data_IF_784103005225
#
_entry.id   IF_784103005225
#
_cell.length_a   1.000
_cell.length_b   1.000
_cell.length_c   1.000
_cell.angle_alpha   90.00
_cell.angle_beta   90.00
_cell.angle_gamma   90.00
#
_symmetry.space_group_name_H-M   'P 1'
#
loop_
_entity.id
_entity.type
_entity.pdbx_description
1 polymer ?
#
# COMPACT_ATOMS: atom_id res chain seq x y z
N UNK A 1 -22.61 -6.85 -23.21
CA UNK A 1 -22.03 -7.47 -24.21
C UNK A 1 -20.31 -6.75 -24.03
N UNK A 2 -19.21 -7.07 -23.83
CA UNK A 2 -17.86 -6.85 -23.64
C UNK A 2 -16.77 -7.94 -24.35
N UNK A 3 -17.38 -8.13 -25.54
CA UNK A 3 -16.36 -9.09 -26.58
C UNK A 3 -15.17 -8.64 -27.28
N UNK A 4 -14.96 -7.23 -26.57
CA UNK A 4 -14.08 -6.80 -27.33
C UNK A 4 -12.48 -6.27 -26.40
N UNK A 5 -12.70 -7.26 -25.38
CA UNK A 5 -11.57 -7.69 -24.55
C UNK A 5 -10.26 -8.30 -25.37
N UNK A 6 -9.09 -7.37 -25.37
CA UNK A 6 -7.95 -7.54 -25.84
C UNK A 6 -7.15 -8.98 -25.49
N UNK A 7 -6.71 -9.66 -27.19
CA UNK A 7 -7.02 -11.23 -26.91
C UNK A 7 -5.91 -11.65 -25.47
N UNK A 8 -6.40 -12.19 -25.01
CA UNK A 8 -5.84 -12.49 -23.46
C UNK A 8 -3.99 -13.22 -23.89
N UNK A 9 -3.07 -13.29 -23.72
CA UNK A 9 -1.70 -13.40 -23.94
C UNK A 9 -1.55 -14.40 -23.02
N UNK A 10 -2.65 -15.78 -22.84
CA UNK A 10 -2.42 -17.10 -22.26
C UNK A 10 -3.09 -17.54 -23.28
N UNK A 11 -2.09 -18.58 -23.94
CA UNK A 11 -2.83 -19.76 -24.92
C UNK A 11 -3.31 -20.52 -24.21
N UNK A 12 -3.35 -21.26 -23.07
CA UNK A 12 -4.47 -22.08 -22.49
C UNK A 12 -5.48 -21.33 -22.30
N UNK A 13 -5.78 -19.79 -21.78
CA UNK A 13 -7.28 -20.06 -22.06
C UNK A 13 -7.73 -19.71 -23.17
N UNK A 14 -7.10 -19.28 -24.23
CA UNK A 14 -7.89 -18.76 -24.97
C UNK A 14 -7.78 -20.68 -25.79
N UNK A 15 -7.57 -21.47 -25.78
CA UNK A 15 -7.57 -22.96 -26.18
C UNK A 15 -8.89 -22.89 -25.13
N UNK A 16 -9.13 -22.89 -24.08
CA UNK A 16 -10.30 -23.40 -23.03
C UNK A 16 -11.45 -22.50 -23.60
N UNK A 17 -11.00 -21.37 -23.87
CA UNK A 17 -12.75 -20.67 -24.63
C UNK A 17 -12.59 -20.83 -25.75
N UNK A 18 -11.84 -21.52 -26.94
CA UNK A 18 -12.31 -21.95 -27.84
C UNK A 18 -13.24 -23.40 -27.36
N UNK A 19 -12.51 -24.22 -27.29
CA UNK A 19 -12.94 -25.42 -26.92
C UNK A 19 -14.34 -25.53 -26.25
N UNK A 20 -14.87 -24.51 -24.99
CA UNK A 20 -16.27 -24.23 -24.69
C UNK A 20 -17.30 -23.91 -25.42
N UNK A 21 -16.67 -22.67 -26.50
CA UNK A 21 -17.60 -22.46 -27.74
C UNK A 21 -17.64 -23.30 -28.27
N UNK A 22 -16.88 -24.02 -29.04
CA UNK A 22 -16.82 -25.08 -30.43
C UNK A 22 -18.30 -26.54 -29.53
N UNK A 23 -18.32 -26.40 -28.45
CA UNK A 23 -18.69 -27.89 -26.94
C UNK A 23 -20.40 -27.13 -27.76
N UNK A 24 -21.24 -28.02 -28.33
CA UNK A 24 -22.61 -28.42 -28.94
C UNK A 24 -23.53 -29.00 -27.51
N UNK A 25 -22.81 -29.08 -26.57
CA UNK A 25 -23.17 -29.76 -25.31
C UNK A 25 -23.79 -28.74 -24.43
N UNK A 26 -24.54 -29.12 -22.99
CA UNK A 26 -24.82 -28.23 -21.73
C UNK A 26 -23.49 -28.27 -20.73
N UNK A 27 -23.11 -26.84 -20.58
CA UNK A 27 -21.77 -27.14 -20.02
C UNK A 27 -22.05 -26.71 -18.14
N UNK A 28 -22.29 -27.85 -16.91
CA UNK A 28 -22.41 -26.58 -16.02
C UNK A 28 -21.55 -27.14 -15.04
N UNK A 29 -20.83 -25.69 -14.91
CA UNK A 29 -20.08 -25.25 -13.71
C UNK A 29 -20.46 -25.17 -12.55
N UNK A 30 -19.77 -26.04 -11.41
CA UNK A 30 -20.06 -26.17 -10.09
C UNK A 30 -19.13 -25.99 -9.29
N UNK A 31 -18.88 -24.85 -8.28
CA UNK A 31 -17.53 -24.67 -7.31
C UNK A 31 -18.39 -25.89 -6.16
N UNK A 32 -16.88 -26.66 -5.68
CA UNK A 32 -17.09 -27.58 -4.61
C UNK A 32 -15.83 -27.13 -3.96
N UNK A 33 -16.05 -28.06 -2.61
CA UNK A 33 -14.92 -27.46 -1.73
C UNK A 33 -13.82 -28.42 -1.60
N UNK A 34 -13.02 -28.57 -1.56
CA UNK A 34 -11.87 -29.33 -1.65
C UNK A 34 -11.42 -30.03 -0.35
N UNK A 35 -10.90 -31.12 -0.38
CA UNK A 35 -10.53 -32.08 0.58
C UNK A 35 -12.30 -32.40 1.72
N UNK A 36 -13.32 -32.89 0.94
CA UNK A 36 -14.03 -33.48 1.61
C UNK A 36 -14.81 -34.35 1.19
N UNK A 37 -13.62 -35.45 1.05
CA UNK A 37 -14.55 -36.76 0.38
C UNK A 37 -15.28 -36.98 -0.88
N UNK A 38 -14.64 -36.01 -1.60
CA UNK A 38 -15.35 -36.35 -3.12
C UNK A 38 -14.63 -36.90 -3.78
N UNK A 39 -14.41 -38.12 -3.96
CA UNK A 39 -13.51 -38.91 -4.98
C UNK A 39 -13.10 -38.22 -6.57
N UNK A 40 -13.77 -37.86 -6.74
CA UNK A 40 -13.73 -37.23 -8.20
C UNK A 40 -12.71 -36.17 -8.38
N UNK A 41 -12.67 -35.56 -7.04
CA UNK A 41 -12.23 -34.11 -7.27
C UNK A 41 -10.87 -34.11 -6.32
N UNK A 42 -10.74 -35.16 -5.44
CA UNK A 42 -9.54 -35.73 -4.63
C UNK A 42 -8.68 -36.34 -5.86
N UNK A 43 -9.37 -37.40 -6.57
CA UNK A 43 -8.31 -38.06 -7.75
C UNK A 43 -8.19 -36.79 -8.94
N UNK A 44 -8.62 -35.92 -8.89
CA UNK A 44 -8.22 -34.84 -9.73
C UNK A 44 -6.84 -34.20 -9.02
N UNK A 45 -7.20 -34.11 -7.77
CA UNK A 45 -6.02 -32.91 -7.03
C UNK A 45 -5.09 -33.93 -7.12
N UNK A 46 -5.32 -35.28 -6.62
CA UNK A 46 -3.75 -36.20 -6.51
C UNK A 46 -3.06 -36.25 -8.33
N UNK A 47 -3.75 -36.15 -8.99
CA UNK A 47 -3.27 -35.93 -10.25
C UNK A 47 -2.54 -34.87 -10.70
N UNK A 48 -3.08 -33.99 -10.52
CA UNK A 48 -2.27 -32.60 -10.16
C UNK A 48 -0.85 -32.44 -9.73
N UNK A 49 -1.19 -33.10 -8.45
CA UNK A 49 0.07 -33.26 -7.57
C UNK A 49 1.27 -33.88 -7.93
N UNK A 50 0.96 -34.85 -8.33
CA UNK A 50 1.45 -35.98 -9.36
C UNK A 50 2.29 -35.14 -10.34
N UNK A 51 1.60 -34.31 -11.67
CA UNK A 51 1.79 -33.76 -12.34
C UNK A 51 3.06 -32.68 -12.16
N UNK A 52 2.73 -32.06 -10.73
CA UNK A 52 3.72 -31.20 -10.45
C UNK A 52 5.38 -31.86 -10.28
N UNK A 53 5.37 -33.50 -10.06
CA UNK A 53 6.87 -33.68 -10.06
C UNK A 53 7.31 -33.96 -11.81
N UNK A 54 6.69 -33.92 -12.60
CA UNK A 54 6.96 -33.55 -14.21
C UNK A 54 7.46 -33.29 -14.22
N UNK A 55 9.09 -32.88 -14.85
CA UNK A 55 10.07 -31.86 -14.91
C UNK A 55 9.81 -31.77 -16.28
N UNK A 56 8.54 -31.33 -17.04
CA UNK A 56 8.06 -30.84 -17.90
C UNK A 56 7.94 -29.36 -18.12
N UNK A 57 8.38 -28.39 -18.57
CA UNK A 57 8.17 -26.73 -18.52
C UNK A 57 7.37 -26.58 -19.63
N UNK A 58 6.07 -27.20 -19.87
CA UNK A 58 5.49 -27.01 -21.19
C UNK A 58 4.34 -25.52 -21.56
N UNK A 59 4.21 -24.73 -20.32
CA UNK A 59 3.18 -23.93 -20.11
C UNK A 59 4.08 -22.76 -19.21
N UNK A 60 4.03 -22.01 -20.76
CA UNK A 60 4.28 -20.48 -20.11
C UNK A 60 3.26 -19.57 -19.52
N UNK A 61 2.87 -19.62 -18.59
CA UNK A 61 2.29 -18.23 -17.90
C UNK A 61 3.01 -17.00 -17.97
N UNK A 62 2.31 -16.08 -18.88
CA UNK A 62 3.04 -14.73 -19.17
C UNK A 62 2.05 -14.32 -17.65
N UNK A 63 2.40 -13.35 -16.57
CA UNK A 63 2.09 -12.38 -15.56
C UNK A 63 0.62 -11.85 -16.24
N UNK A 64 -0.31 -11.98 -15.28
CA UNK A 64 -1.33 -11.61 -15.61
C UNK A 64 -1.05 -9.96 -15.78
N UNK A 65 -1.97 -9.12 -16.34
CA UNK A 65 -2.12 -7.54 -16.17
C UNK A 65 -1.85 -6.90 -14.56
N UNK A 66 -2.97 -7.85 -13.61
CA UNK A 66 -2.73 -7.63 -12.25
C UNK A 66 -1.42 -7.88 -11.11
N UNK A 67 -0.98 -8.73 -12.00
CA UNK A 67 0.69 -9.00 -11.36
C UNK A 67 1.83 -8.28 -12.24
N UNK A 68 1.62 -7.65 -13.23
CA UNK A 68 2.36 -6.90 -13.75
C UNK A 68 2.33 -5.22 -12.83
N UNK A 69 1.20 -4.79 -12.68
CA UNK A 69 0.81 -3.43 -11.87
C UNK A 69 0.87 -3.64 -10.43
N UNK A 70 0.84 -4.65 -9.86
CA UNK A 70 1.42 -4.95 -8.32
C UNK A 70 3.25 -4.98 -8.72
N UNK A 71 3.55 -5.93 -8.92
CA UNK A 71 4.70 -5.32 -8.94
C UNK A 71 5.58 -4.21 -9.59
N UNK A 72 4.83 -3.46 -10.83
CA UNK A 72 5.11 -2.42 -11.25
C UNK A 72 4.61 -1.17 -9.51
N UNK A 73 3.93 -1.27 -8.99
CA UNK A 73 3.41 -0.84 -7.91
C UNK A 73 4.59 -0.47 -6.73
N UNK A 74 4.90 -2.24 -6.69
CA UNK A 74 6.22 -2.76 -5.69
C UNK A 74 7.21 -2.00 -5.78
N UNK A 75 7.98 -1.87 -7.51
CA UNK A 75 9.11 -1.35 -7.29
C UNK A 75 8.91 0.21 -7.55
N UNK A 76 7.83 0.67 -7.65
CA UNK A 76 7.50 2.62 -7.68
C UNK A 76 8.01 2.53 -6.16
N UNK A 77 6.99 2.48 -5.28
CA UNK A 77 7.35 2.14 -3.65
C UNK A 77 8.58 2.34 -3.00
N UNK A 78 9.24 1.00 -3.39
CA UNK A 78 10.65 1.21 -3.17
C UNK A 78 11.31 2.25 -3.51
N UNK A 79 11.46 2.24 -4.83
CA UNK A 79 11.92 3.51 -5.67
C UNK A 79 11.51 5.15 -4.79
N UNK A 80 10.75 5.32 -4.82
CA UNK A 80 10.02 6.20 -3.24
C UNK A 80 10.58 6.32 -2.19
N UNK A 81 10.62 5.61 -1.24
CA UNK A 81 10.98 5.35 -0.27
C UNK A 81 12.57 5.05 -0.13
N UNK A 82 13.38 5.03 -0.85
CA UNK A 82 14.69 5.20 -1.30
C UNK A 82 15.07 6.38 -1.31
N UNK A 83 14.18 7.12 -1.94
CA UNK A 83 14.23 9.02 -2.28
C UNK A 83 13.89 9.82 -1.41
N UNK A 84 12.80 9.10 -0.39
CA UNK A 84 12.74 9.20 0.75
C UNK A 84 13.97 9.32 2.08
N UNK A 85 14.61 8.21 2.10
CA UNK A 85 15.48 7.59 3.25
C UNK A 85 16.72 8.84 2.87
N UNK A 86 16.86 9.32 1.25
CA UNK A 86 18.13 9.56 1.23
C UNK A 86 17.98 11.39 0.80
N UNK A 87 16.94 11.68 1.49
CA UNK A 87 16.67 13.50 1.28
C UNK A 87 17.49 13.92 2.58
N UNK A 88 18.24 14.91 1.86
CA UNK A 88 18.77 15.89 3.33
C UNK A 88 17.79 16.71 3.60
N UNK A 89 17.16 17.25 3.01
CA UNK A 89 16.04 18.81 3.48
C UNK A 89 14.91 18.45 3.97
N UNK A 90 14.37 16.93 4.04
CA UNK A 90 13.06 16.74 5.18
C UNK A 90 13.38 15.97 6.58
N UNK A 91 14.16 16.74 7.17
CA UNK A 91 14.49 15.92 8.55
C UNK A 91 13.44 15.57 9.32
N UNK A 92 12.57 16.71 9.64
CA UNK A 92 11.34 17.45 10.41
C UNK A 92 10.62 16.30 9.59
N UNK A 93 9.89 16.46 8.79
CA UNK A 93 9.01 15.36 8.31
C UNK A 93 9.78 14.01 8.61
N UNK A 94 10.58 13.56 8.12
CA UNK A 94 10.85 12.38 8.27
C UNK A 94 10.74 11.68 9.04
N UNK A 95 10.60 12.69 10.50
CA UNK A 95 10.81 12.09 12.22
C UNK A 95 9.02 11.89 12.46
N UNK A 96 8.36 12.28 11.55
CA UNK A 96 6.91 12.45 11.68
C UNK A 96 6.42 10.92 10.68
N UNK A 97 6.67 10.93 9.25
CA UNK A 97 6.35 9.97 8.50
C UNK A 97 7.91 9.30 8.26
N UNK A 98 8.45 8.19 8.49
CA UNK A 98 9.54 7.36 8.27
C UNK A 98 9.02 6.94 7.01
N UNK A 99 7.96 6.23 7.02
CA UNK A 99 7.85 5.36 5.99
C UNK A 99 7.18 6.10 4.78
N UNK A 100 6.88 5.93 3.14
CA UNK A 100 5.87 6.66 2.61
C UNK A 100 4.41 5.86 2.42
N UNK A 101 3.44 6.18 2.54
CA UNK A 101 2.12 5.75 2.20
C UNK A 101 1.36 6.67 1.03
N UNK A 102 1.35 5.62 0.56
CA UNK A 102 0.53 6.17 -1.14
C UNK A 102 -0.96 6.11 -0.77
N UNK A 103 -1.71 6.05 0.87
CA UNK A 103 -2.91 6.35 0.82
C UNK A 103 -3.00 7.82 0.82
N UNK A 104 -4.28 8.79 0.55
CA UNK A 104 -4.37 10.10 0.47
C UNK A 104 -3.65 10.64 1.87
N UNK A 105 -2.99 11.16 2.26
CA UNK A 105 -3.06 12.32 2.97
C UNK A 105 -3.49 13.10 2.66
N UNK A 106 -4.62 13.32 3.77
CA UNK A 106 -5.90 14.27 3.95
C UNK A 106 -4.89 15.96 4.46
N UNK A 107 -4.10 16.75 3.50
CA UNK A 107 -3.21 17.89 3.61
C UNK A 107 -4.79 18.83 3.95
N UNK A 108 -4.71 19.56 5.29
CA UNK A 108 -5.64 21.00 5.39
C UNK A 108 -3.95 22.07 5.61
N UNK A 109 -4.90 23.14 6.30
CA UNK A 109 -3.88 24.47 6.44
C UNK A 109 -3.12 24.04 7.55
N UNK A 110 -3.43 23.47 8.48
CA UNK A 110 -3.19 22.98 10.29
C UNK A 110 -1.97 22.01 10.02
N UNK A 111 -2.50 20.86 9.64
CA UNK A 111 -1.74 19.72 9.04
C UNK A 111 -0.34 19.87 8.52
N UNK A 112 -0.39 20.96 7.48
CA UNK A 112 0.34 20.92 6.87
C UNK A 112 1.58 22.31 7.37
N UNK A 113 1.38 23.13 8.68
CA UNK A 113 1.71 23.72 9.35
C UNK A 113 2.89 22.64 10.18
N UNK A 114 1.97 21.73 10.52
CA UNK A 114 2.69 20.54 11.39
C UNK A 114 3.82 19.98 10.65
N UNK A 115 3.86 19.43 9.69
CA UNK A 115 4.42 18.47 8.82
C UNK A 115 5.42 19.50 8.04
N UNK A 116 5.35 20.82 7.97
CA UNK A 116 6.92 21.55 8.11
C UNK A 116 7.41 22.28 8.48
N UNK A 117 6.72 22.43 9.94
CA UNK A 117 7.30 22.75 11.28
C UNK A 117 7.42 24.62 10.80
N UNK A 118 6.33 24.76 10.25
CA UNK A 118 6.12 25.92 9.92
C UNK A 118 4.62 26.64 10.39
N UNK A 119 4.38 27.78 10.65
CA UNK A 119 3.76 29.04 10.72
C UNK A 119 3.27 29.23 12.73
N UNK A 120 2.81 28.85 12.98
CA UNK A 120 2.08 29.44 14.46
C UNK A 120 3.58 29.08 16.00
N UNK A 121 3.85 27.72 15.28
CA UNK A 121 5.02 27.49 16.54
C UNK A 121 6.22 28.67 16.84
N UNK A 122 6.50 28.58 17.85
CA UNK A 122 7.48 29.82 18.42
C UNK A 122 8.56 29.73 17.20
N UNK A 123 9.21 28.31 17.43
CA UNK A 123 10.71 28.46 17.17
C UNK A 123 10.44 29.26 15.68
N UNK A 124 9.66 28.51 14.84
CA UNK A 124 9.28 29.10 13.19
C UNK A 124 9.17 30.67 13.89
N UNK A 125 8.32 31.17 14.56
CA UNK A 125 7.52 32.69 14.18
C UNK A 125 9.33 33.74 14.60
N UNK A 126 10.00 32.89 15.74
CA UNK A 126 11.17 33.24 15.93
C UNK A 126 12.10 33.51 14.97
N UNK A 127 12.55 32.76 14.07
CA UNK A 127 13.27 32.71 12.68
C UNK A 127 12.91 33.54 11.79
N UNK A 128 11.78 34.21 11.72
CA UNK A 128 11.19 34.68 10.40
C UNK A 128 10.63 35.96 10.58
N UNK A 129 9.93 36.41 12.29
CA UNK A 129 8.71 37.39 12.56
C UNK A 129 9.64 37.89 13.51
N UNK A 130 10.75 37.74 14.11
CA UNK A 130 11.28 38.40 15.69
C UNK A 130 10.98 38.26 16.24
N UNK A 131 10.06 37.05 16.50
CA UNK A 131 9.42 36.94 17.94
C UNK A 131 9.93 36.37 18.90
N UNK A 132 9.56 35.52 20.20
CA UNK A 132 10.66 34.65 21.36
C UNK A 132 9.96 33.75 20.48
N UNK A 133 11.18 32.52 20.91
CA UNK A 133 11.35 31.22 20.62
C UNK A 133 10.86 30.46 21.61
N UNK A 134 10.34 31.05 22.95
CA UNK A 134 10.06 29.81 24.10
C UNK A 134 9.11 30.00 24.11
N UNK A 135 8.32 28.79 24.17
CA UNK A 135 7.21 28.05 24.27
C UNK A 135 6.00 28.80 25.16
N UNK A 136 4.65 28.97 24.88
CA UNK A 136 3.73 29.74 25.96
C UNK A 136 3.94 28.80 27.63
N UNK A 137 4.46 27.84 27.76
CA UNK A 137 4.67 27.36 28.72
C UNK A 137 5.71 27.65 29.84
N UNK A 138 6.47 28.53 28.81
CA UNK A 138 7.56 29.26 29.51
C UNK A 138 8.83 28.24 29.54
N UNK A 139 9.03 26.75 29.47
CA UNK A 139 9.76 25.90 29.96
C UNK A 139 10.88 25.61 29.21
N UNK A 140 10.61 25.43 27.67
CA UNK A 140 11.61 25.06 26.57
C UNK A 140 10.63 25.77 25.22
N UNK A 141 11.68 26.14 24.08
CA UNK A 141 11.34 25.87 22.79
C UNK A 141 10.42 25.94 22.11
N UNK A 142 9.44 26.54 21.53
CA UNK A 142 7.98 26.27 21.16
C UNK A 142 8.36 25.86 20.15
N UNK A 143 9.30 24.41 19.45
CA UNK A 143 8.97 23.58 18.56
C UNK A 143 7.43 22.77 18.44
N UNK A 144 7.42 22.24 16.99
CA UNK A 144 6.45 21.34 16.63
C UNK A 144 6.44 20.20 17.68
N UNK A 145 7.71 19.73 17.74
CA UNK A 145 8.12 18.47 18.59
C UNK A 145 7.34 18.99 20.02
N UNK A 146 7.68 19.76 20.88
CA UNK A 146 7.46 20.21 21.67
C UNK A 146 6.10 20.55 22.00
N UNK A 147 5.40 21.37 21.60
CA UNK A 147 4.22 21.70 21.35
C UNK A 147 2.80 20.73 22.00
N UNK A 148 3.12 19.41 20.47
CA UNK A 148 2.50 18.73 20.32
C UNK A 148 2.81 17.58 21.11
N UNK A 149 4.20 17.14 21.41
CA UNK A 149 4.16 15.74 22.15
C UNK A 149 4.59 15.97 23.59
N UNK A 150 4.97 17.06 24.21
CA UNK A 150 5.81 17.47 25.19
C UNK A 150 5.00 18.59 26.61
N UNK A 151 4.51 19.32 25.55
CA UNK A 151 4.07 20.95 26.51
C UNK A 151 2.77 20.46 27.00
N UNK A 152 2.93 20.82 28.54
CA UNK A 152 2.16 20.65 29.43
C UNK A 152 0.79 21.16 29.28
N UNK A 153 0.85 22.31 28.77
CA UNK A 153 -0.44 23.27 28.34
C UNK A 153 -1.46 21.97 27.12
N UNK A 154 -0.99 21.25 26.69
CA UNK A 154 -1.60 20.57 25.59
C UNK A 154 -2.19 18.90 26.22
N UNK A 155 -1.64 18.60 27.61
CA UNK A 155 -1.58 17.40 27.71
C UNK A 155 -3.02 16.93 28.01
N UNK A 156 -4.58 17.61 27.76
CA UNK A 156 -5.27 17.23 28.27
C UNK A 156 -5.98 16.98 26.81
N UNK A 157 -5.51 17.84 26.28
CA UNK A 157 -5.58 17.02 24.45
C UNK A 157 -4.98 15.75 24.05
N UNK A 158 -4.03 15.50 24.06
CA UNK A 158 -3.53 14.47 23.94
C UNK A 158 -3.52 13.31 24.56
N UNK A 159 -4.80 13.47 25.47
CA UNK A 159 -5.15 11.81 25.99
C UNK A 159 -6.04 11.31 25.36
N UNK A 160 -6.45 12.17 24.23
CA UNK A 160 -8.19 11.78 23.02
C UNK A 160 -7.02 11.07 22.06
N UNK A 161 -5.84 11.01 21.63
CA UNK A 161 -4.97 11.01 20.36
C UNK A 161 -5.38 9.44 20.62
N UNK A 162 -5.49 9.45 18.75
CA UNK A 162 -5.26 7.92 18.39
C UNK A 162 -4.02 7.21 18.87
N UNK A 163 -3.78 6.19 19.31
CA UNK A 163 -2.56 5.30 19.68
C UNK A 163 -2.07 5.25 18.35
N UNK A 164 -0.46 5.80 18.07
CA UNK A 164 0.30 5.56 16.89
C UNK A 164 0.65 6.97 16.11
N UNK A 165 0.78 7.68 16.44
CA UNK A 165 1.19 9.05 16.25
C UNK A 165 2.55 9.04 16.49
#
# INVERSE_FOLDING_TARGET
MALSAVEEARDIINNIKEDIKEYKGKITLTWIRAHMGNFGNERADQLAKEATLISDETISFVPSRNQIRNEGNKIIKDMWQNRWNDSKNARWTKNLIDKINVDRLYGDFYINQILTAHGIFREHQARFFEKTSLCLCGQETGSVLHVIKECEIWTSYRKNWPSGW
#
